data_IF_860228571813
#
_entry.id   IF_860228571813
#
_cell.length_a   1.000
_cell.length_b   1.000
_cell.length_c   1.000
_cell.angle_alpha   90.00
_cell.angle_beta   90.00
_cell.angle_gamma   90.00
#
_symmetry.space_group_name_H-M   'P 1'
#
loop_
_entity.id
_entity.type
_entity.pdbx_description
1 polymer ?
#
# COMPACT_ATOMS: atom_id res chain seq x y z
N UNK A 1 8.73 -52.91 -35.78
CA UNK A 1 9.03 -52.43 -33.88
C UNK A 1 9.01 -50.85 -34.55
N UNK A 2 10.38 -50.66 -35.52
CA UNK A 2 10.95 -49.25 -35.84
C UNK A 2 9.79 -48.28 -36.67
N UNK A 3 9.14 -48.90 -37.49
CA UNK A 3 8.12 -48.25 -37.88
C UNK A 3 6.72 -47.89 -37.22
N UNK A 4 6.73 -48.89 -35.97
CA UNK A 4 5.47 -48.21 -34.93
C UNK A 4 6.16 -47.08 -34.78
N UNK A 5 7.32 -47.16 -33.94
CA UNK A 5 8.29 -45.72 -33.26
C UNK A 5 8.12 -44.55 -33.91
N UNK A 6 9.07 -44.64 -35.60
CA UNK A 6 8.48 -43.84 -36.31
C UNK A 6 7.37 -43.34 -36.66
N UNK A 7 6.05 -43.87 -36.53
CA UNK A 7 4.99 -43.00 -36.77
C UNK A 7 4.46 -42.44 -35.31
N UNK A 8 4.94 -43.17 -34.60
CA UNK A 8 4.44 -41.72 -33.25
C UNK A 8 5.56 -41.30 -32.79
N UNK A 9 6.73 -41.18 -33.03
CA UNK A 9 7.51 -40.09 -33.70
C UNK A 9 7.28 -38.95 -34.42
N UNK A 10 7.17 -39.25 -35.55
CA UNK A 10 5.72 -38.35 -36.15
C UNK A 10 4.97 -37.44 -36.26
N UNK A 11 3.33 -38.53 -35.72
CA UNK A 11 2.15 -38.03 -35.30
C UNK A 11 2.51 -36.51 -33.36
N UNK A 12 3.85 -37.54 -32.86
CA UNK A 12 4.50 -36.29 -32.00
C UNK A 12 4.96 -34.82 -32.52
N UNK A 13 5.12 -35.28 -33.65
CA UNK A 13 5.92 -34.02 -34.67
C UNK A 13 5.06 -32.86 -35.12
N UNK A 14 4.26 -33.86 -35.97
CA UNK A 14 3.15 -32.97 -36.80
C UNK A 14 2.52 -32.29 -36.29
N UNK A 15 1.75 -32.31 -35.24
CA UNK A 15 0.67 -32.00 -34.12
C UNK A 15 0.85 -31.23 -33.15
N UNK A 16 2.44 -31.08 -32.53
CA UNK A 16 2.53 -30.69 -30.97
C UNK A 16 2.78 -29.23 -31.05
N UNK A 17 2.80 -28.42 -30.64
CA UNK A 17 2.78 -26.76 -30.48
C UNK A 17 3.49 -26.73 -29.07
N UNK A 18 5.47 -26.96 -29.11
CA UNK A 18 5.88 -26.25 -28.00
C UNK A 18 6.39 -25.21 -28.18
N UNK A 19 5.98 -24.06 -27.95
CA UNK A 19 6.17 -22.37 -27.55
C UNK A 19 5.23 -21.29 -26.70
N UNK A 20 5.90 -20.50 -27.05
CA UNK A 20 4.83 -19.65 -26.29
C UNK A 20 4.83 -18.82 -27.46
N UNK A 21 3.10 -18.69 -27.34
CA UNK A 21 2.25 -17.83 -28.51
C UNK A 21 1.62 -16.95 -27.82
N UNK A 22 1.57 -15.18 -28.76
CA UNK A 22 0.61 -14.35 -28.46
C UNK A 22 -0.69 -15.01 -28.71
N UNK A 23 -1.63 -14.57 -27.52
CA UNK A 23 -2.99 -14.28 -27.16
C UNK A 23 -3.36 -13.09 -26.90
N UNK A 24 -4.51 -12.85 -27.24
CA UNK A 24 -5.09 -11.80 -26.68
C UNK A 24 -6.75 -12.33 -25.98
N UNK A 25 -6.61 -11.60 -24.94
CA UNK A 25 -7.86 -11.88 -23.76
C UNK A 25 -9.47 -11.40 -24.24
N UNK A 26 -10.21 -12.45 -25.22
CA UNK A 26 -11.86 -12.25 -25.20
C UNK A 26 -12.41 -12.05 -24.06
N UNK A 27 -12.27 -13.39 -23.21
CA UNK A 27 -13.15 -13.33 -21.93
C UNK A 27 -12.93 -14.31 -20.71
N UNK A 28 -13.02 -13.69 -19.70
CA UNK A 28 -12.46 -13.64 -18.57
C UNK A 28 -13.56 -13.71 -17.30
N UNK A 29 -14.76 -14.12 -17.91
CA UNK A 29 -15.74 -14.69 -16.72
C UNK A 29 -15.57 -16.00 -16.56
N UNK A 30 -14.67 -16.50 -16.37
CA UNK A 30 -14.26 -17.67 -15.95
C UNK A 30 -16.11 -18.41 -15.52
N UNK A 31 -16.78 -19.74 -16.20
CA UNK A 31 -17.86 -19.86 -15.41
C UNK A 31 -17.41 -20.87 -13.83
N UNK A 32 -16.40 -21.59 -13.58
CA UNK A 32 -16.00 -22.03 -12.41
C UNK A 32 -15.28 -21.60 -11.63
N UNK A 33 -14.39 -19.99 -11.47
CA UNK A 33 -14.01 -19.51 -10.68
C UNK A 33 -12.53 -19.54 -10.38
N UNK A 34 -12.09 -20.28 -11.45
CA UNK A 34 -10.43 -20.70 -11.62
C UNK A 34 -9.14 -19.57 -12.17
N UNK A 35 -10.15 -18.83 -12.36
CA UNK A 35 -9.06 -17.86 -13.57
C UNK A 35 -8.56 -18.13 -14.73
N UNK A 36 -9.25 -19.18 -15.67
CA UNK A 36 -9.05 -19.63 -17.11
C UNK A 36 -9.59 -18.16 -17.93
N UNK A 37 -8.60 -18.46 -18.88
CA UNK A 37 -9.20 -17.37 -20.19
C UNK A 37 -9.54 -18.11 -21.43
N UNK A 38 -10.38 -17.37 -21.80
CA UNK A 38 -10.63 -17.42 -23.67
C UNK A 38 -9.71 -16.42 -24.25
N UNK A 39 -9.10 -17.00 -25.14
CA UNK A 39 -7.95 -16.05 -25.96
C UNK A 39 -7.98 -16.11 -27.49
N UNK A 40 -8.17 -15.44 -28.35
CA UNK A 40 -7.19 -15.26 -29.61
C UNK A 40 -5.69 -15.84 -29.82
N UNK A 41 -5.85 -16.76 -30.68
CA UNK A 41 -4.47 -16.70 -31.06
C UNK A 41 -3.84 -17.40 -32.33
N UNK A 42 -4.06 -15.90 -33.06
CA UNK A 42 -4.17 -16.08 -34.96
C UNK A 42 -2.60 -16.73 -35.09
N UNK A 43 -1.58 -16.59 -34.51
CA UNK A 43 -0.43 -17.84 -35.29
C UNK A 43 -0.99 -19.24 -35.14
N UNK A 44 -1.57 -20.04 -34.33
CA UNK A 44 -1.97 -20.88 -34.02
C UNK A 44 -3.25 -21.70 -34.29
N UNK A 45 -4.51 -20.78 -33.95
CA UNK A 45 -5.77 -21.40 -33.78
C UNK A 45 -6.40 -20.67 -35.34
N UNK A 46 -5.92 -19.25 -35.73
CA UNK A 46 -6.79 -18.63 -36.93
C UNK A 46 -6.73 -17.15 -36.34
N UNK A 47 -7.18 -16.47 -36.99
CA UNK A 47 -8.20 -14.70 -36.53
C UNK A 47 -9.27 -15.09 -35.94
N UNK A 48 -9.80 -16.09 -36.52
CA UNK A 48 -11.37 -15.90 -36.07
C UNK A 48 -11.99 -17.22 -35.08
N UNK A 49 -10.80 -17.77 -34.56
CA UNK A 49 -11.25 -19.03 -33.85
C UNK A 49 -10.53 -18.40 -31.97
N UNK A 50 -11.53 -18.51 -31.41
CA UNK A 50 -11.13 -18.57 -29.59
C UNK A 50 -11.02 -19.73 -29.14
N UNK A 51 -10.40 -19.90 -28.26
CA UNK A 51 -9.72 -21.05 -27.49
C UNK A 51 -10.74 -21.70 -26.56
N UNK A 52 -10.92 -22.70 -26.18
CA UNK A 52 -11.51 -23.10 -24.91
C UNK A 52 -10.58 -22.34 -23.85
N UNK A 53 -10.94 -23.01 -22.83
CA UNK A 53 -10.95 -22.32 -21.05
C UNK A 53 -8.88 -23.06 -21.14
N UNK A 54 -8.35 -21.28 -21.41
CA UNK A 54 -7.04 -21.43 -20.88
C UNK A 54 -6.80 -21.67 -19.41
N UNK A 55 -5.77 -22.56 -18.95
CA UNK A 55 -5.59 -22.66 -17.48
C UNK A 55 -4.64 -21.81 -17.52
N UNK A 56 -4.49 -21.05 -15.98
CA UNK A 56 -3.50 -20.19 -15.33
C UNK A 56 -2.33 -20.76 -14.73
N UNK A 57 -1.14 -20.08 -15.23
CA UNK A 57 0.00 -20.41 -14.77
C UNK A 57 0.48 -19.04 -13.80
N UNK A 58 -0.03 -19.36 -12.74
CA UNK A 58 0.56 -18.05 -12.07
C UNK A 58 1.66 -18.61 -10.97
N UNK A 59 2.20 -17.63 -10.60
CA UNK A 59 3.66 -17.30 -9.49
C UNK A 59 3.68 -18.10 -8.15
N UNK A 60 2.38 -18.05 -7.61
CA UNK A 60 2.29 -18.46 -6.29
C UNK A 60 0.47 -18.76 -6.05
N UNK A 61 0.52 -20.04 -5.70
CA UNK A 61 -1.21 -20.77 -5.64
C UNK A 61 -0.93 -21.98 -5.31
N UNK A 62 -2.70 -22.70 -5.92
CA UNK A 62 -2.90 -24.14 -5.61
C UNK A 62 -2.82 -25.31 -4.55
N UNK A 63 -3.09 -24.02 -3.63
CA UNK A 63 -4.15 -24.76 -2.19
C UNK A 63 -5.06 -23.61 -1.45
N UNK A 64 -5.90 -24.25 -0.76
CA UNK A 64 -6.80 -23.43 -0.45
C UNK A 64 -6.37 -22.34 0.05
N UNK A 65 -7.26 -21.12 -0.09
CA UNK A 65 -7.12 -19.82 0.51
C UNK A 65 -6.00 -18.89 0.58
N UNK A 66 -4.77 -19.43 -0.31
CA UNK A 66 -3.85 -18.29 -1.30
C UNK A 66 -3.42 -18.50 -1.98
N UNK A 67 -2.55 -17.33 -2.91
CA UNK A 67 -1.98 -17.53 -4.21
C UNK A 67 -2.06 -15.40 -4.77
N UNK A 68 -1.50 -15.63 -5.73
CA UNK A 68 -1.52 -14.71 -6.37
C UNK A 68 -2.21 -14.68 -7.82
N UNK A 69 -3.49 -14.11 -7.58
CA UNK A 69 -4.87 -14.20 -7.73
C UNK A 69 -5.15 -12.86 -9.09
N UNK A 70 -4.27 -12.69 -10.15
CA UNK A 70 -4.38 -11.19 -11.08
C UNK A 70 -4.62 -12.07 -12.40
N UNK A 71 -5.68 -11.61 -12.56
CA UNK A 71 -6.71 -12.12 -13.89
C UNK A 71 -6.87 -11.03 -14.56
N UNK A 72 -5.83 -11.75 -16.25
CA UNK A 72 -5.99 -10.38 -16.90
C UNK A 72 -7.45 -9.82 -17.40
N UNK A 73 -7.12 -8.46 -17.84
CA UNK A 73 -9.00 -7.52 -17.81
C UNK A 73 -8.54 -8.60 -19.61
N UNK A 74 -9.99 -8.11 -20.25
CA UNK A 74 -10.36 -8.47 -21.39
C UNK A 74 -9.62 -7.61 -22.59
N UNK A 75 -9.16 -7.75 -23.53
CA UNK A 75 -8.34 -7.29 -24.75
C UNK A 75 -7.04 -7.37 -24.26
N UNK A 76 -6.35 -7.74 -22.76
CA UNK A 76 -5.24 -8.02 -22.76
C UNK A 76 -4.56 -8.53 -23.48
N UNK A 77 -3.16 -8.58 -23.40
CA UNK A 77 -1.87 -9.06 -24.05
C UNK A 77 -1.36 -10.46 -23.61
N UNK A 78 -1.72 -11.52 -23.57
CA UNK A 78 -1.05 -12.78 -22.90
C UNK A 78 -0.79 -13.90 -23.60
N UNK A 79 0.91 -14.42 -22.98
CA UNK A 79 1.19 -15.85 -23.56
C UNK A 79 0.40 -16.85 -23.36
N UNK A 80 0.58 -17.50 -24.24
CA UNK A 80 0.07 -18.71 -24.55
C UNK A 80 0.77 -20.22 -24.72
N UNK A 81 0.54 -21.02 -23.50
CA UNK A 81 1.39 -22.21 -24.05
C UNK A 81 0.25 -23.37 -24.06
N UNK A 82 0.77 -24.59 -24.44
CA UNK A 82 0.04 -25.75 -24.50
C UNK A 82 0.41 -27.13 -23.57
N UNK A 83 -0.65 -27.66 -22.81
CA UNK A 83 -0.57 -29.10 -22.17
C UNK A 83 -0.15 -29.82 -23.05
N UNK A 84 1.39 -30.71 -22.77
CA UNK A 84 2.00 -31.22 -23.27
C UNK A 84 2.10 -31.22 -25.38
N UNK A 85 2.38 -30.04 -25.58
CA UNK A 85 2.14 -29.36 -26.95
C UNK A 85 0.47 -29.34 -27.70
N UNK A 86 -0.52 -29.97 -26.92
CA UNK A 86 -2.06 -30.18 -27.68
C UNK A 86 -3.00 -29.05 -26.87
N UNK A 87 -3.41 -28.69 -28.34
CA UNK A 87 -4.08 -27.59 -28.69
C UNK A 87 -5.26 -27.36 -28.03
N UNK A 88 -6.17 -28.56 -27.49
CA UNK A 88 -7.40 -28.74 -26.49
C UNK A 88 -6.87 -28.27 -25.27
N UNK A 89 -5.68 -28.28 -24.71
CA UNK A 89 -5.45 -28.03 -23.34
C UNK A 89 -4.86 -26.19 -22.87
N UNK A 90 -5.49 -25.04 -23.78
CA UNK A 90 -4.40 -24.43 -23.88
C UNK A 90 -4.15 -23.73 -21.82
N UNK A 91 -2.85 -23.13 -21.79
CA UNK A 91 -2.27 -22.75 -20.45
C UNK A 91 -1.81 -20.99 -20.75
N UNK A 92 -2.71 -20.36 -19.98
CA UNK A 92 -1.86 -18.64 -20.28
C UNK A 92 -1.10 -18.51 -19.30
N UNK A 93 0.54 -17.54 -19.37
CA UNK A 93 1.75 -17.73 -19.19
C UNK A 93 1.55 -16.17 -18.64
N UNK A 94 1.76 -15.46 -17.73
CA UNK A 94 1.47 -14.39 -17.51
C UNK A 94 0.92 -13.45 -18.89
N UNK A 95 1.31 -11.76 -18.82
CA UNK A 95 0.69 -10.89 -19.55
C UNK A 95 2.25 -10.06 -20.67
N UNK A 96 1.82 -9.32 -21.47
CA UNK A 96 2.63 -8.14 -22.23
C UNK A 96 2.36 -7.17 -22.41
N UNK A 97 2.42 -6.11 -22.58
CA UNK A 97 2.07 -4.76 -22.71
C UNK A 97 2.35 -4.33 -24.62
N UNK A 98 1.41 -3.72 -25.43
CA UNK A 98 1.49 -3.67 -26.12
C UNK A 98 1.25 -1.93 -26.61
N UNK A 99 1.32 -1.16 -27.85
CA UNK A 99 0.54 0.29 -28.32
C UNK A 99 -0.29 0.34 -28.85
N UNK A 100 -1.55 -0.01 -28.85
CA UNK A 100 -2.75 -0.01 -29.82
C UNK A 100 -2.88 0.96 -29.68
N UNK A 101 -3.41 1.65 -30.88
CA UNK A 101 -3.12 3.09 -31.61
C UNK A 101 -2.06 3.92 -31.11
N UNK A 102 -0.58 3.27 -31.19
CA UNK A 102 0.25 4.28 -30.63
C UNK A 102 0.54 4.91 -29.69
N UNK A 103 -0.64 4.49 -28.44
CA UNK A 103 -0.49 4.78 -27.19
C UNK A 103 0.30 3.76 -26.36
N UNK A 104 0.96 3.61 -25.57
CA UNK A 104 1.62 2.48 -24.30
C UNK A 104 0.70 2.27 -23.43
N UNK A 105 0.69 1.17 -23.11
CA UNK A 105 -0.60 0.43 -22.26
C UNK A 105 0.32 -0.12 -21.13
N UNK A 106 1.78 0.28 -20.72
CA UNK A 106 2.09 0.11 -19.15
C UNK A 106 1.99 1.27 -18.28
N UNK A 107 1.62 0.32 -17.30
CA UNK A 107 1.42 1.61 -16.05
C UNK A 107 2.00 3.04 -15.56
N UNK A 108 0.96 3.70 -15.66
CA UNK A 108 2.12 5.12 -15.16
C UNK A 108 2.37 4.81 -13.46
N UNK A 109 3.30 5.80 -13.57
CA UNK A 109 4.27 6.92 -14.28
C UNK A 109 5.58 5.74 -15.11
N UNK A 110 5.18 4.42 -15.00
CA UNK A 110 6.48 3.73 -16.13
C UNK A 110 6.71 4.01 -17.80
N UNK A 111 5.74 4.24 -18.44
CA UNK A 111 5.46 5.33 -19.49
C UNK A 111 6.70 6.52 -19.52
N UNK A 112 7.03 7.16 -18.62
CA UNK A 112 7.71 8.51 -18.54
C UNK A 112 9.09 8.11 -18.19
N UNK A 113 9.36 7.34 -17.37
CA UNK A 113 11.01 6.60 -16.50
C UNK A 113 12.09 6.80 -18.05
N UNK A 114 13.02 7.23 -17.39
CA UNK A 114 14.15 7.27 -18.18
C UNK A 114 15.77 7.55 -17.34
N UNK A 115 16.76 6.37 -16.43
CA UNK A 115 16.22 5.02 -16.93
C UNK A 115 15.28 4.46 -15.68
N UNK A 116 14.19 3.63 -16.19
CA UNK A 116 13.11 2.90 -15.42
C UNK A 116 13.60 2.76 -13.78
N UNK A 117 13.39 3.54 -13.07
CA UNK A 117 13.57 3.67 -11.39
C UNK A 117 12.21 2.78 -10.87
N UNK A 118 11.24 3.30 -10.97
CA UNK A 118 10.02 2.48 -10.18
C UNK A 118 8.87 1.13 -10.82
N UNK A 119 8.84 0.40 -9.64
CA UNK A 119 8.27 -0.83 -9.65
C UNK A 119 7.11 -0.94 -9.53
N UNK A 120 6.15 -1.25 -10.02
CA UNK A 120 4.68 -0.23 -10.38
C UNK A 120 3.90 -1.70 -10.16
N UNK A 121 2.71 -1.94 -9.20
CA UNK A 121 1.43 -2.62 -9.27
C UNK A 121 0.18 -1.95 -9.34
N UNK A 122 -0.51 -1.75 -10.43
CA UNK A 122 -1.56 -0.97 -10.75
C UNK A 122 -2.49 -1.58 -11.57
N UNK A 123 -3.90 -1.52 -11.09
CA UNK A 123 -5.50 -2.17 -11.29
C UNK A 123 -5.81 -0.70 -12.22
N UNK A 124 -6.81 -1.18 -13.33
CA UNK A 124 -7.10 -0.29 -14.03
C UNK A 124 -8.26 0.64 -13.22
N UNK A 125 -8.55 0.47 -12.27
CA UNK A 125 -8.59 1.90 -11.01
C UNK A 125 -8.03 2.76 -10.71
N UNK A 126 -6.76 2.59 -11.09
CA UNK A 126 -5.71 3.09 -10.17
C UNK A 126 -4.99 3.02 -8.90
N UNK A 127 -5.65 2.32 -8.63
CA UNK A 127 -4.96 1.59 -7.51
C UNK A 127 -3.69 0.83 -7.38
N UNK A 128 -2.85 1.07 -6.80
CA UNK A 128 -1.48 1.15 -6.73
C UNK A 128 -0.35 1.19 -5.88
N UNK A 129 0.60 0.39 -5.58
CA UNK A 129 1.53 -0.10 -5.07
C UNK A 129 2.82 0.13 -5.51
N UNK A 130 3.76 0.96 -5.25
CA UNK A 130 4.61 1.78 -5.89
C UNK A 130 6.25 1.25 -5.25
N UNK A 131 7.56 1.21 -6.19
CA UNK A 131 8.51 1.47 -4.97
C UNK A 131 8.88 1.74 -6.07
N UNK A 132 10.15 3.28 -5.62
CA UNK A 132 10.56 4.15 -6.53
C UNK A 132 12.80 3.47 -5.64
N UNK A 133 12.81 3.71 -6.87
CA UNK A 133 14.70 3.19 -6.64
C UNK A 133 15.40 4.53 -7.20
N UNK A 134 14.95 5.62 -7.42
CA UNK A 134 15.59 6.64 -7.89
C UNK A 134 16.54 7.57 -6.84
N UNK A 135 17.94 6.97 -7.17
CA UNK A 135 18.69 8.29 -5.93
C UNK A 135 17.90 9.32 -5.14
N UNK A 136 18.09 9.73 -4.08
CA UNK A 136 17.81 10.78 -3.02
C UNK A 136 15.90 10.98 -3.46
N UNK A 137 15.28 10.12 -4.17
CA UNK A 137 13.98 10.14 -4.17
C UNK A 137 13.35 8.56 -4.24
N UNK A 138 13.98 7.65 -3.22
CA UNK A 138 13.40 6.72 -2.81
C UNK A 138 11.90 6.57 -1.96
N UNK A 139 11.11 5.69 -2.53
CA UNK A 139 9.91 5.78 -1.72
C UNK A 139 9.15 4.71 -1.48
N UNK A 140 8.27 3.56 -0.70
CA UNK A 140 7.09 3.09 -1.34
C UNK A 140 5.68 4.03 -0.98
N UNK A 141 5.01 3.65 -1.88
CA UNK A 141 3.81 4.78 -2.09
C UNK A 141 2.83 3.61 -2.66
N UNK A 142 1.71 3.25 -1.54
CA UNK A 142 0.32 2.86 -1.49
C UNK A 142 -0.77 3.79 -2.01
N UNK A 143 -1.12 3.82 -3.10
CA UNK A 143 -2.27 3.98 -3.57
C UNK A 143 -3.56 3.71 -3.66
N UNK A 144 -4.97 4.32 -2.65
CA UNK A 144 -6.28 3.71 -3.55
C UNK A 144 -6.90 5.47 -4.34
N UNK A 145 -7.73 5.10 -4.95
CA UNK A 145 -7.35 6.30 -6.31
C UNK A 145 -8.81 7.04 -6.19
N UNK A 146 -10.18 6.10 -5.65
CA UNK A 146 -11.07 6.53 -5.64
C UNK A 146 -11.61 7.67 -4.29
N UNK A 147 -10.88 7.46 -3.38
CA UNK A 147 -11.06 8.29 -2.58
C UNK A 147 -10.19 8.95 -1.93
N UNK A 148 -8.69 8.97 -3.01
CA UNK A 148 -7.83 9.55 -2.83
C UNK A 148 -6.52 9.40 -1.67
N UNK A 149 -6.75 8.00 -0.81
CA UNK A 149 -6.08 7.39 0.63
C UNK A 149 -4.84 7.20 -0.47
N UNK A 150 -4.04 7.85 0.57
CA UNK A 150 -2.33 7.14 0.05
C UNK A 150 -1.68 6.95 1.56
N UNK A 151 -0.69 6.14 1.52
CA UNK A 151 0.51 6.22 2.46
C UNK A 151 2.17 6.24 1.48
N UNK A 152 2.51 6.83 2.22
CA UNK A 152 4.06 7.03 1.51
C UNK A 152 4.99 6.91 2.49
N UNK A 153 5.93 6.21 2.29
CA UNK A 153 7.31 5.86 2.98
C UNK A 153 8.19 6.49 2.41
N UNK A 154 9.67 7.19 2.35
CA UNK A 154 11.20 7.98 1.80
C UNK A 154 11.77 8.19 3.13
N UNK A 155 12.61 8.95 2.54
CA UNK A 155 13.67 9.30 3.39
C UNK A 155 13.76 10.28 4.61
N UNK A 156 12.68 11.07 3.95
CA UNK A 156 12.22 11.77 5.28
C UNK A 156 10.75 11.33 6.51
N UNK A 157 10.22 10.48 6.15
CA UNK A 157 9.49 9.08 7.09
C UNK A 157 8.32 8.66 6.48
N UNK A 158 7.29 8.77 6.93
CA UNK A 158 5.62 8.33 6.52
C UNK A 158 4.67 9.17 7.15
N UNK A 159 4.05 8.98 5.94
CA UNK A 159 2.80 10.28 5.75
C UNK A 159 2.17 8.87 5.15
N UNK A 160 0.69 9.27 6.01
CA UNK A 160 -0.46 8.80 5.44
C UNK A 160 -1.73 9.78 5.19
N UNK A 161 -2.61 9.88 4.17
CA UNK A 161 -3.52 11.00 3.92
C UNK A 161 -4.80 10.37 3.14
N UNK A 162 -5.81 10.87 3.39
CA UNK A 162 -6.86 10.99 2.67
C UNK A 162 -7.28 11.93 2.03
N UNK A 163 -8.39 11.58 1.05
CA UNK A 163 -9.06 12.85 0.39
C UNK A 163 -9.86 14.19 1.01
N UNK A 164 -9.98 13.77 2.04
CA UNK A 164 -10.57 14.73 2.94
C UNK A 164 -9.66 15.35 3.43
N UNK A 165 -8.44 16.07 3.40
CA UNK A 165 -7.43 16.49 4.27
C UNK A 165 -7.06 16.09 5.49
N UNK A 166 -6.89 14.83 5.59
CA UNK A 166 -6.72 14.28 6.72
C UNK A 166 -5.06 13.64 6.37
N UNK A 167 -4.53 13.95 7.54
CA UNK A 167 -2.99 13.53 7.48
C UNK A 167 -2.78 13.45 8.56
N UNK A 168 -1.87 12.49 8.69
CA UNK A 168 -0.45 11.80 9.89
C UNK A 168 0.86 11.74 8.98
N UNK A 169 1.86 12.14 9.85
CA UNK A 169 3.09 12.23 9.23
C UNK A 169 4.18 12.09 10.55
N UNK A 170 4.92 10.87 9.97
CA UNK A 170 6.17 10.29 11.05
C UNK A 170 7.24 10.61 10.42
N UNK A 171 7.92 11.69 11.13
CA UNK A 171 9.59 12.61 10.38
C UNK A 171 10.09 12.47 11.63
N UNK A 172 11.49 12.74 11.63
CA UNK A 172 12.79 13.16 12.59
C UNK A 172 12.58 14.37 13.09
N UNK A 173 11.15 14.84 13.26
CA UNK A 173 10.73 15.91 13.53
C UNK A 173 9.40 15.87 14.78
N UNK A 174 9.61 14.30 14.35
CA UNK A 174 8.01 13.88 15.47
C UNK A 174 7.04 13.81 14.93
N UNK A 175 5.96 13.47 15.67
CA UNK A 175 4.52 13.04 14.62
C UNK A 175 3.15 14.37 14.48
N UNK A 176 2.89 14.64 13.29
CA UNK A 176 2.27 15.42 12.97
C UNK A 176 0.85 14.79 12.85
N UNK A 177 -0.52 15.73 13.51
CA UNK A 177 -1.65 14.81 12.85
C UNK A 177 -2.63 16.76 12.69
N UNK A 178 -2.83 16.20 11.29
CA UNK A 178 -3.91 17.10 10.79
C UNK A 178 -5.35 16.46 10.62
N UNK A 179 -6.03 17.17 11.22
CA UNK A 179 -7.61 17.10 10.69
C UNK A 179 -8.42 17.83 11.34
N UNK A 180 -9.55 18.59 10.69
CA UNK A 180 -10.51 19.43 11.09
C UNK A 180 -11.31 19.00 12.84
N UNK A 181 -11.23 17.62 12.72
CA UNK A 181 -12.17 16.78 13.96
C UNK A 181 -10.87 15.96 14.21
N UNK A 182 -9.60 16.06 15.58
CA UNK A 182 -9.40 15.04 16.23
C UNK A 182 -10.39 14.54 17.19
N UNK A 183 -10.21 13.47 17.38
CA UNK A 183 -10.93 12.83 18.47
C UNK A 183 -9.81 11.21 18.95
N UNK A 184 -9.39 12.15 20.24
CA UNK A 184 -8.72 11.11 21.18
C UNK A 184 -9.28 10.12 21.74
N UNK A 185 -8.99 8.68 21.73
CA UNK A 185 -9.69 7.76 22.07
C UNK A 185 -9.52 7.55 23.85
N UNK A 186 -10.51 7.05 24.38
CA UNK A 186 -10.56 7.18 25.99
C UNK A 186 -9.28 7.02 26.64
N UNK A 187 -8.68 5.77 26.44
CA UNK A 187 -7.22 5.88 27.23
C UNK A 187 -6.02 6.96 27.27
N UNK A 188 -6.17 7.71 25.87
CA UNK A 188 -5.48 9.05 26.38
C UNK A 188 -6.18 10.15 26.80
N UNK A 189 -7.08 9.96 27.19
CA UNK A 189 -7.90 11.00 28.43
C UNK A 189 -7.44 10.38 29.66
N UNK A 190 -7.33 11.13 30.58
CA UNK A 190 -7.09 11.33 32.12
C UNK A 190 -8.46 10.54 32.36
N UNK A 191 -8.57 9.81 33.85
CA UNK A 191 -10.26 9.72 34.50
C UNK A 191 -10.82 10.78 34.69
N UNK A 192 -10.39 12.24 34.34
CA UNK A 192 -11.70 13.55 33.84
C UNK A 192 -11.67 13.66 32.81
N UNK A 193 -11.58 13.07 31.72
CA UNK A 193 -11.37 13.20 29.97
C UNK A 193 -10.45 14.73 29.97
N UNK A 194 -9.72 14.93 30.12
CA UNK A 194 -8.75 15.85 30.25
C UNK A 194 -8.43 16.01 29.38
N UNK A 195 -7.64 16.92 28.05
CA UNK A 195 -6.19 16.60 27.64
C UNK A 195 -5.80 17.85 27.50
N UNK A 196 -4.39 17.80 28.36
CA UNK A 196 -3.67 18.80 28.44
C UNK A 196 -2.82 19.48 27.21
N UNK A 197 -2.89 20.51 26.34
CA UNK A 197 -2.24 20.73 25.27
C UNK A 197 -1.19 21.53 26.01
N UNK A 198 -0.05 20.97 24.80
CA UNK A 198 1.12 22.46 25.33
C UNK A 198 1.85 22.17 26.39
N UNK A 199 2.66 23.37 26.92
CA UNK A 199 3.05 23.66 27.99
C UNK A 199 1.87 24.29 29.03
N UNK A 200 1.02 24.51 28.93
CA UNK A 200 -0.34 25.07 29.40
C UNK A 200 -0.49 24.79 30.77
N UNK A 201 -0.58 23.77 31.25
CA UNK A 201 -0.66 22.94 33.02
C UNK A 201 0.73 23.32 33.39
N UNK A 202 1.99 23.11 32.83
CA UNK A 202 3.05 23.92 33.29
C UNK A 202 3.41 25.35 33.58
N UNK A 203 2.52 26.20 32.76
CA UNK A 203 2.62 27.43 33.21
C UNK A 203 1.35 27.97 34.43
N UNK A 204 0.34 27.30 33.97
CA UNK A 204 -0.79 27.24 35.12
C UNK A 204 0.23 27.05 36.33
N UNK A 205 0.70 25.79 36.57
CA UNK A 205 1.42 25.21 37.92
C UNK A 205 2.34 25.92 38.32
N UNK A 206 3.27 26.43 37.15
CA UNK A 206 4.27 27.35 37.72
C UNK A 206 3.85 28.69 38.23
N UNK A 207 2.63 29.25 37.84
CA UNK A 207 1.72 30.39 37.99
C UNK A 207 1.07 30.40 39.34
N UNK A 208 0.41 29.01 40.12
CA UNK A 208 0.06 29.11 40.83
C UNK A 208 1.25 28.69 42.05
N UNK A 209 2.35 28.11 41.69
CA UNK A 209 3.35 28.13 43.42
C UNK A 209 4.05 29.55 43.14
N UNK A 210 4.11 30.12 42.32
CA UNK A 210 4.23 31.58 42.59
C UNK A 210 3.34 32.19 43.86
N UNK A 211 2.08 32.34 43.25
CA UNK A 211 1.04 32.66 44.45
C UNK A 211 0.91 31.72 45.60
N UNK A 212 1.61 30.60 45.51
CA UNK A 212 1.37 29.92 46.79
C UNK A 212 2.85 30.42 47.64
N UNK A 213 3.75 30.55 47.13
CA UNK A 213 5.11 30.87 47.48
C UNK A 213 5.31 32.46 48.34
N UNK A 214 4.26 33.60 47.52
CA UNK A 214 4.31 34.57 47.74
C UNK A 214 3.03 34.68 48.55
N UNK A 215 1.69 33.97 49.11
CA UNK A 215 0.87 34.33 49.89
C UNK A 215 1.59 34.43 51.30
N UNK A 216 0.58 35.76 52.25
CA UNK A 216 0.70 35.38 53.31
C UNK A 216 -0.53 35.43 54.39
N UNK A 217 -0.34 35.22 55.90
CA UNK A 217 -1.55 35.36 56.32
C UNK A 217 -1.62 36.66 57.43
N UNK A 218 -2.38 37.05 57.72
CA UNK A 218 -2.94 38.32 58.75
C UNK A 218 -2.49 37.63 60.13
N UNK A 219 -1.20 37.63 60.03
CA UNK A 219 -0.72 37.40 61.76
C UNK A 219 -1.66 37.56 63.16
N UNK A 220 -1.77 37.12 63.90
CA UNK A 220 -2.48 37.45 65.55
C UNK A 220 -1.70 38.55 65.59
N UNK A 221 -2.15 39.52 65.73
CA UNK A 221 -1.24 41.04 66.19
C UNK A 221 -0.56 41.12 67.40
N UNK A 222 0.24 40.41 67.42
CA UNK A 222 1.18 40.47 68.93
C UNK A 222 2.27 39.30 69.27
N UNK A 223 1.73 38.29 68.45
CA UNK A 223 3.00 37.08 68.57
C UNK A 223 3.67 37.30 67.43
N UNK A 224 5.02 36.41 68.23
CA UNK A 224 6.31 36.32 67.38
C UNK A 224 6.23 35.53 66.56
N UNK A 225 6.53 35.79 65.04
CA UNK A 225 5.80 34.96 63.70
C UNK A 225 7.00 33.97 63.97
N UNK A 226 7.50 32.65 63.22
CA UNK A 226 7.85 31.88 63.07
C UNK A 226 9.04 31.96 61.98
N UNK A 227 10.27 31.56 62.03
CA UNK A 227 11.14 32.18 60.76
C UNK A 227 10.77 31.91 59.47
N UNK A 228 11.10 32.58 58.65
CA UNK A 228 10.31 32.24 56.88
C UNK A 228 10.84 31.17 56.61
N UNK A 229 9.36 30.18 56.10
CA UNK A 229 9.54 28.77 56.13
C UNK A 229 10.35 28.86 54.19
N UNK A 230 11.17 27.72 53.98
CA UNK A 230 11.41 27.69 52.56
C UNK A 230 10.26 27.61 51.82
N UNK A 231 10.42 28.69 50.52
CA UNK A 231 9.58 27.92 49.54
C UNK A 231 9.71 26.91 49.34
N UNK A 232 8.17 26.31 48.30
CA UNK A 232 7.68 25.12 48.65
C UNK A 232 8.91 25.08 46.52
N UNK A 233 9.52 24.00 46.35
CA UNK A 233 10.17 23.83 45.49
C UNK A 233 9.50 22.73 44.61
N UNK A 234 8.28 22.65 43.39
CA UNK A 234 8.13 21.33 42.75
C UNK A 234 9.06 21.79 41.30
N UNK A 235 10.09 20.55 40.97
CA UNK A 235 10.49 20.13 39.97
C UNK A 235 9.19 19.35 39.19
N UNK A 236 8.55 20.01 38.29
CA UNK A 236 7.59 19.70 37.04
C UNK A 236 8.02 18.94 36.14
N UNK A 237 8.73 19.72 35.30
CA UNK A 237 9.72 19.92 34.27
C UNK A 237 9.89 17.93 33.95
N UNK A 238 10.60 17.58 34.75
CA UNK A 238 10.93 16.34 34.43
C UNK A 238 9.28 15.31 34.49
N UNK A 239 7.93 15.36 35.01
CA UNK A 239 7.22 15.11 35.30
C UNK A 239 5.86 15.06 33.33
N UNK A 240 6.23 16.29 33.35
CA UNK A 240 5.33 17.09 32.32
C UNK A 240 5.65 16.76 30.77
N UNK A 241 7.12 16.55 30.63
CA UNK A 241 8.23 16.54 29.72
C UNK A 241 7.59 15.05 28.71
N UNK A 242 6.88 14.13 29.47
CA UNK A 242 7.05 12.84 28.65
C UNK A 242 5.64 12.89 28.09
N UNK A 243 4.70 13.92 28.49
CA UNK A 243 3.62 13.65 27.94
C UNK A 243 2.72 15.15 26.77
N UNK A 244 3.77 15.49 26.83
CA UNK A 244 3.92 17.24 25.59
C UNK A 244 2.68 16.28 24.55
N UNK A 245 1.54 16.85 24.60
CA UNK A 245 1.06 16.88 22.91
C UNK A 245 1.56 18.33 22.37
N UNK A 246 2.14 18.38 21.42
CA UNK A 246 3.44 20.19 21.00
C UNK A 246 2.18 20.64 19.98
N UNK A 247 2.09 21.86 19.99
CA UNK A 247 1.00 22.44 18.69
C UNK A 247 1.06 22.70 17.56
#
# INVERSE_FOLDING_TARGET
MIEKTLSQLIEKIENRYYGKYKGIVIDNDDPEKLGRLRVKIPSVLGENVVSGWSMPCVPYGGANDQGFFFIPEKDAGVWIEFEEGDLEFPIWVGTFWTKPGGATEVPKPGDIQSPPSRKIIRTVKENSIELEDKDNEEAIIITEKTNGNKITMNSNGIIVEDGNSNKIELTSSGVTITSSKIKIGQSALDASGQLVLGTTLSQLLSTFLVQLNTHIHTGNMGAPTSPPMVPMQLDISSALSKHLVEK
#
